data_IF_494815605084
#
_entry.id   IF_494815605084
#
_cell.length_a   1.000
_cell.length_b   1.000
_cell.length_c   1.000
_cell.angle_alpha   90.00
_cell.angle_beta   90.00
_cell.angle_gamma   90.00
#
_symmetry.space_group_name_H-M   'P 1'
#
loop_
_entity.id
_entity.type
_entity.pdbx_description
1 polymer ?
#
# COMPACT_ATOMS: atom_id res chain seq x y z
N UNK A 1 39.57 9.41 -22.51
CA UNK A 1 38.18 9.86 -21.94
C UNK A 1 37.67 10.75 -23.29
N UNK A 2 38.22 11.02 -24.23
CA UNK A 2 37.53 11.75 -25.49
C UNK A 2 36.88 10.64 -26.18
N UNK A 3 37.59 9.34 -26.57
CA UNK A 3 36.67 8.58 -27.59
C UNK A 3 35.56 8.13 -26.84
N UNK A 4 35.48 7.66 -24.84
CA UNK A 4 34.26 7.14 -24.44
C UNK A 4 33.41 8.24 -24.18
N UNK A 5 33.96 9.29 -24.57
CA UNK A 5 32.15 10.43 -24.40
C UNK A 5 31.59 10.30 -25.53
N UNK A 6 32.38 10.47 -26.67
CA UNK A 6 31.62 10.13 -28.31
C UNK A 6 30.96 9.17 -28.35
N UNK A 7 31.24 7.70 -28.17
CA UNK A 7 30.89 7.04 -27.72
C UNK A 7 29.25 6.30 -27.04
N UNK A 8 29.75 6.89 -25.69
CA UNK A 8 28.43 7.30 -24.96
C UNK A 8 27.45 8.22 -25.72
N UNK A 9 27.95 9.03 -26.05
CA UNK A 9 26.86 10.51 -26.69
C UNK A 9 26.31 9.66 -27.71
N UNK A 10 26.94 8.91 -29.04
CA UNK A 10 26.60 8.46 -30.07
C UNK A 10 25.69 6.81 -29.72
N UNK A 11 25.59 6.25 -28.75
CA UNK A 11 24.86 5.33 -27.41
C UNK A 11 23.61 6.38 -27.67
N UNK A 12 23.54 7.37 -26.96
CA UNK A 12 22.25 7.58 -26.18
C UNK A 12 21.49 8.09 -27.07
N UNK A 13 22.20 8.82 -28.32
CA UNK A 13 21.05 9.76 -29.59
C UNK A 13 21.02 7.98 -30.44
N UNK A 14 21.39 6.79 -30.41
CA UNK A 14 20.64 5.86 -31.19
C UNK A 14 19.35 5.20 -30.00
N UNK A 15 19.16 4.79 -28.82
CA UNK A 15 18.72 4.92 -28.23
C UNK A 15 17.17 5.86 -28.15
N UNK A 16 17.25 6.95 -28.17
CA UNK A 16 16.71 8.16 -28.30
C UNK A 16 15.82 8.02 -29.38
N UNK A 17 16.83 8.08 -30.58
CA UNK A 17 16.23 7.72 -32.09
C UNK A 17 15.65 6.45 -32.04
N UNK A 18 15.47 5.59 -31.63
CA UNK A 18 14.74 3.98 -31.14
C UNK A 18 13.51 4.22 -30.42
N UNK A 19 13.73 5.21 -29.77
CA UNK A 19 12.77 5.33 -28.65
C UNK A 19 11.53 5.98 -29.19
N UNK A 20 11.83 6.94 -30.31
CA UNK A 20 10.94 7.85 -30.97
C UNK A 20 10.12 7.41 -31.99
N UNK A 21 10.94 6.02 -32.68
CA UNK A 21 10.27 5.59 -33.65
C UNK A 21 9.42 4.09 -33.00
N UNK A 22 9.69 3.84 -31.59
CA UNK A 22 8.79 2.88 -30.87
C UNK A 22 7.43 3.90 -30.05
N UNK A 23 7.86 5.04 -29.75
CA UNK A 23 6.62 5.64 -29.37
C UNK A 23 5.57 6.68 -30.95
N UNK A 24 5.34 5.68 -31.61
CA UNK A 24 4.21 5.68 -32.65
C UNK A 24 3.32 5.28 -32.05
N UNK A 25 2.09 5.92 -32.25
CA UNK A 25 1.02 6.39 -31.25
C UNK A 25 0.39 4.99 -30.95
N UNK A 26 0.54 4.31 -29.59
CA UNK A 26 -0.30 3.32 -29.37
C UNK A 26 -1.75 3.69 -29.76
N UNK A 27 -2.50 2.99 -31.25
CA UNK A 27 -3.92 3.44 -31.22
C UNK A 27 -4.84 3.25 -30.08
N UNK A 28 -5.32 4.44 -29.86
CA UNK A 28 -6.43 4.50 -28.66
C UNK A 28 -7.11 3.35 -27.90
N UNK A 29 -6.52 2.21 -28.39
CA UNK A 29 -7.66 1.12 -28.42
C UNK A 29 -7.55 1.12 -26.80
N UNK A 30 -6.35 1.37 -25.81
CA UNK A 30 -6.51 1.73 -24.55
C UNK A 30 -8.20 2.33 -23.92
N UNK A 31 -8.31 3.50 -24.22
CA UNK A 31 -9.16 4.03 -24.03
C UNK A 31 -10.48 3.42 -23.48
N UNK A 32 -10.73 2.14 -24.59
CA UNK A 32 -12.33 1.70 -23.99
C UNK A 32 -12.10 0.59 -23.59
N UNK A 33 -11.10 0.11 -23.04
CA UNK A 33 -10.76 -1.05 -22.13
C UNK A 33 -10.23 -0.55 -20.42
N UNK A 34 -10.39 0.70 -20.19
CA UNK A 34 -10.07 1.73 -19.20
C UNK A 34 -11.07 2.84 -18.69
N UNK A 35 -12.25 2.02 -19.23
CA UNK A 35 -13.44 3.53 -18.94
C UNK A 35 -13.63 2.83 -17.53
N UNK A 36 -13.41 3.18 -16.37
CA UNK A 36 -13.92 2.18 -15.21
C UNK A 36 -15.84 2.47 -14.99
N UNK A 37 -15.96 1.74 -14.71
CA UNK A 37 -17.43 1.56 -14.58
C UNK A 37 -17.84 2.97 -13.57
N UNK A 38 -18.72 3.85 -14.09
CA UNK A 38 -19.41 4.91 -13.49
C UNK A 38 -18.42 4.88 -12.50
N UNK A 39 -17.92 6.09 -11.70
CA UNK A 39 -17.47 6.32 -10.18
C UNK A 39 -18.50 6.28 -9.83
N UNK A 40 -19.05 5.45 -8.24
CA UNK A 40 -20.41 5.63 -7.31
C UNK A 40 -20.43 7.10 -6.92
N UNK A 41 -21.53 7.88 -7.43
CA UNK A 41 -21.09 9.33 -6.67
C UNK A 41 -20.80 9.37 -5.00
N UNK A 42 -19.92 10.33 -4.79
CA UNK A 42 -19.40 10.72 -3.43
C UNK A 42 -20.83 10.44 -2.77
N UNK A 43 -20.62 9.68 -1.27
CA UNK A 43 -21.90 9.76 -0.44
C UNK A 43 -21.65 10.98 0.20
N UNK A 44 -22.43 11.52 1.09
CA UNK A 44 -22.68 11.86 2.34
C UNK A 44 -21.89 11.75 3.54
N UNK A 45 -21.07 12.43 4.03
CA UNK A 45 -20.19 11.73 5.12
C UNK A 45 -21.16 11.00 6.16
N UNK A 46 -20.85 9.53 6.30
CA UNK A 46 -21.34 8.98 7.39
C UNK A 46 -21.51 9.09 9.37
N UNK A 47 -22.73 9.67 9.69
CA UNK A 47 -22.99 10.13 10.40
C UNK A 47 -22.25 9.23 11.99
N UNK A 48 -20.98 7.90 10.87
CA UNK A 48 -20.83 7.27 12.25
C UNK A 48 -19.50 7.88 12.71
N UNK A 49 -19.43 7.52 14.14
CA UNK A 49 -17.74 8.22 14.39
C UNK A 49 -16.58 7.83 13.64
N UNK A 50 -15.72 8.78 14.12
CA UNK A 50 -14.31 8.32 13.30
C UNK A 50 -13.61 7.15 13.73
N UNK A 51 -13.14 6.14 12.69
CA UNK A 51 -12.60 4.57 13.01
C UNK A 51 -10.65 4.86 13.43
N UNK A 52 -10.18 4.66 14.39
CA UNK A 52 -9.31 4.97 14.93
C UNK A 52 -8.27 3.51 14.73
N UNK A 53 -7.48 3.45 13.41
CA UNK A 53 -6.53 2.42 12.87
C UNK A 53 -5.51 2.66 13.64
N UNK A 54 -4.41 1.73 14.66
CA UNK A 54 -2.85 2.02 14.88
C UNK A 54 -2.48 0.85 14.39
N UNK A 55 -0.82 1.20 13.92
CA UNK A 55 0.00 0.24 12.88
C UNK A 55 0.75 0.20 14.29
N UNK A 56 1.32 -0.68 14.89
CA UNK A 56 2.59 -1.28 15.37
C UNK A 56 3.37 -2.17 15.01
N UNK A 57 5.04 -1.40 15.35
CA UNK A 57 6.12 -1.39 14.50
C UNK A 57 7.01 -2.88 15.71
N UNK A 58 6.70 -2.88 16.47
CA UNK A 58 7.04 -3.47 17.60
C UNK A 58 5.95 -4.23 18.50
N UNK A 59 6.21 -5.58 19.16
CA UNK A 59 5.03 -6.14 20.02
C UNK A 59 4.64 -5.61 20.97
N UNK A 60 6.05 -5.00 21.78
CA UNK A 60 5.51 -3.56 23.26
C UNK A 60 4.62 -2.75 22.76
N UNK A 61 4.78 -2.29 21.67
CA UNK A 61 3.68 -1.31 21.75
C UNK A 61 2.03 -1.81 21.84
N UNK A 62 1.52 -2.88 21.64
CA UNK A 62 0.23 -3.63 21.63
C UNK A 62 -0.39 -2.92 22.67
N UNK A 63 0.07 -3.31 24.02
CA UNK A 63 -0.86 -2.88 25.06
C UNK A 63 -1.11 -1.18 25.45
N UNK A 64 -0.66 -0.58 24.84
CA UNK A 64 -0.13 0.47 25.20
C UNK A 64 -1.49 1.40 23.73
N UNK A 65 -1.06 0.61 22.56
CA UNK A 65 -2.07 0.89 21.42
C UNK A 65 -3.73 0.76 21.85
N UNK A 66 -3.61 -0.74 22.59
CA UNK A 66 -5.09 -1.40 22.79
C UNK A 66 -5.81 -0.89 24.23
N UNK A 67 -5.13 0.11 24.84
CA UNK A 67 -5.42 0.65 26.25
C UNK A 67 -5.69 2.01 26.03
N UNK A 68 -5.38 2.63 25.24
CA UNK A 68 -5.64 3.92 24.47
C UNK A 68 -6.90 3.78 23.23
N UNK A 69 -7.85 3.12 23.10
CA UNK A 69 -8.60 2.70 22.38
C UNK A 69 -8.96 2.59 20.86
N UNK A 70 -7.77 2.48 20.50
CA UNK A 70 -7.63 1.89 19.12
C UNK A 70 -9.05 0.31 18.60
N UNK A 71 -9.33 0.88 17.63
CA UNK A 71 -10.38 0.19 17.07
C UNK A 71 -10.27 -0.56 15.78
N UNK A 72 -8.73 -0.94 15.55
CA UNK A 72 -8.55 -1.82 14.65
C UNK A 72 -6.20 -1.89 15.34
N UNK A 73 -6.05 -3.21 14.76
CA UNK A 73 -4.73 -3.10 14.94
C UNK A 73 -4.01 -3.22 13.84
N UNK A 74 -2.87 -2.63 13.28
CA UNK A 74 -2.03 -3.01 12.23
C UNK A 74 -0.72 -3.97 12.54
N UNK A 75 -0.12 -4.78 11.92
CA UNK A 75 1.10 -5.47 12.75
C UNK A 75 1.84 -5.42 11.53
N UNK A 76 3.38 -4.39 11.59
CA UNK A 76 4.20 -3.78 10.93
C UNK A 76 5.78 -4.56 11.76
N UNK A 77 5.83 -5.58 12.13
CA UNK A 77 7.19 -6.33 12.58
C UNK A 77 7.98 -6.62 11.25
N UNK A 78 9.55 -5.92 11.88
CA UNK A 78 10.78 -6.11 10.78
C UNK A 78 10.55 -8.05 10.81
N UNK A 79 10.60 -8.87 12.00
CA UNK A 79 10.34 -10.39 12.02
C UNK A 79 9.22 -10.08 11.49
N UNK A 80 8.67 -10.95 10.38
CA UNK A 80 7.56 -11.56 10.03
C UNK A 80 7.10 -13.08 11.00
N UNK A 81 8.25 -13.57 11.57
CA UNK A 81 7.79 -14.96 12.84
C UNK A 81 7.08 -14.32 14.19
N UNK A 82 7.22 -13.18 14.34
CA UNK A 82 6.47 -12.50 15.50
C UNK A 82 5.36 -12.25 15.03
N UNK A 83 4.50 -12.31 14.26
CA UNK A 83 3.29 -11.96 13.90
C UNK A 83 2.10 -12.54 14.64
N UNK A 84 2.70 -14.06 14.27
CA UNK A 84 1.15 -15.01 15.41
C UNK A 84 1.71 -15.13 16.76
N UNK A 85 3.21 -14.02 17.37
CA UNK A 85 3.21 -13.87 18.82
C UNK A 85 2.32 -12.57 19.25
N UNK A 86 2.18 -11.95 18.11
CA UNK A 86 1.63 -10.41 17.80
C UNK A 86 -0.37 -10.78 17.81
N UNK A 87 -0.27 -11.21 16.98
CA UNK A 87 -1.78 -11.60 16.70
C UNK A 87 -2.58 -12.12 18.27
N UNK A 88 -1.31 -13.16 18.84
CA UNK A 88 -2.21 -13.71 20.13
C UNK A 88 -2.34 -12.76 21.12
N UNK A 89 -1.34 -11.87 21.27
CA UNK A 89 -1.25 -10.44 22.44
C UNK A 89 -2.24 -9.63 22.27
N UNK A 90 -2.69 -9.08 20.59
CA UNK A 90 -4.06 -8.84 20.25
C UNK A 90 -5.35 -9.27 21.25
N UNK A 91 -5.58 -10.60 20.78
CA UNK A 91 -6.84 -11.43 21.23
C UNK A 91 -6.66 -11.85 22.83
N UNK A 92 -5.53 -11.57 23.59
CA UNK A 92 -5.41 -11.89 24.92
C UNK A 92 -5.91 -10.50 25.50
N UNK A 93 -5.73 -9.35 25.39
CA UNK A 93 -5.81 -8.21 25.52
C UNK A 93 -7.12 -7.40 25.43
N UNK A 94 -8.19 -7.90 23.82
CA UNK A 94 -9.42 -7.49 23.64
C UNK A 94 -9.03 -8.20 22.17
N UNK A 95 -10.26 -9.48 22.33
CA UNK A 95 -10.55 -10.19 21.33
C UNK A 95 -11.52 -9.65 20.30
N UNK A 96 -12.17 -8.86 20.22
CA UNK A 96 -13.22 -8.21 19.33
C UNK A 96 -12.48 -7.29 18.69
N UNK A 97 -11.14 -6.71 18.59
CA UNK A 97 -10.55 -5.51 18.04
C UNK A 97 -9.80 -6.21 16.75
N UNK A 98 -9.97 -5.97 15.76
CA UNK A 98 -9.58 -6.34 14.36
C UNK A 98 -8.12 -6.75 14.67
N UNK A 99 -7.32 -7.75 13.91
CA UNK A 99 -6.01 -7.45 14.07
C UNK A 99 -5.80 -7.45 12.00
N UNK A 100 -4.41 -6.76 12.00
CA UNK A 100 -4.21 -7.30 10.23
C UNK A 100 -2.78 -7.22 10.38
N UNK A 101 -2.25 -7.95 9.54
CA UNK A 101 -0.61 -7.93 9.42
C UNK A 101 -0.76 -7.20 7.65
N UNK A 102 0.52 -6.46 8.07
CA UNK A 102 0.91 -5.77 6.85
C UNK A 102 2.30 -6.61 6.26
N UNK A 103 2.16 -6.99 4.58
CA UNK A 103 2.73 -7.48 4.01
C UNK A 103 3.86 -6.81 3.36
N UNK A 104 5.27 -7.60 3.63
CA UNK A 104 6.42 -6.76 2.79
C UNK A 104 6.12 -5.43 1.40
N UNK A 105 6.88 -4.34 1.90
CA UNK A 105 6.62 -3.67 0.37
C UNK A 105 7.57 -3.87 -0.31
N UNK A 106 8.06 -4.93 -0.99
CA UNK A 106 8.86 -5.02 -1.69
C UNK A 106 9.12 -7.07 -1.43
N UNK A 107 8.50 -7.39 -2.44
CA UNK A 107 8.30 -8.96 -2.95
C UNK A 107 9.00 -9.19 -3.65
N UNK A 108 10.47 -10.35 -4.07
CA UNK A 108 10.48 -11.31 -4.74
C UNK A 108 9.70 -12.71 -5.47
N UNK A 109 9.99 -12.70 -6.49
CA UNK A 109 8.97 -13.89 -7.43
C UNK A 109 9.08 -15.04 -6.95
N UNK A 110 10.24 -15.05 -5.61
CA UNK A 110 10.35 -16.36 -5.02
C UNK A 110 9.60 -16.50 -3.52
N UNK A 111 9.24 -15.15 -3.02
CA UNK A 111 8.73 -14.89 -1.67
C UNK A 111 7.22 -15.60 -1.28
N UNK A 112 6.88 -15.94 -2.10
CA UNK A 112 5.36 -16.41 -1.17
C UNK A 112 5.16 -17.06 -0.25
N UNK A 113 6.20 -17.74 0.51
CA UNK A 113 6.34 -18.23 1.47
C UNK A 113 5.67 -17.63 2.43
N UNK A 114 6.74 -16.03 2.81
CA UNK A 114 5.78 -15.33 3.74
C UNK A 114 3.95 -15.06 3.61
N UNK A 115 3.66 -15.50 2.94
CA UNK A 115 2.39 -14.88 3.10
C UNK A 115 1.54 -16.12 3.54
N UNK A 116 2.13 -17.08 3.17
CA UNK A 116 1.19 -18.88 4.11
C UNK A 116 2.13 -18.26 5.68
N UNK A 117 2.75 -17.51 6.20
CA UNK A 117 3.56 -17.63 7.59
C UNK A 117 1.92 -16.46 7.64
N UNK A 118 1.79 -15.53 7.37
CA UNK A 118 0.87 -14.69 7.39
C UNK A 118 -0.40 -15.33 7.86
N UNK A 119 -0.88 -16.03 7.04
CA UNK A 119 -2.16 -16.70 7.27
C UNK A 119 -1.89 -17.99 8.36
N UNK A 120 -1.03 -18.82 8.42
CA UNK A 120 -1.14 -19.34 9.97
C UNK A 120 -1.44 -18.74 10.94
N UNK A 121 -1.05 -17.22 11.04
CA UNK A 121 -0.72 -16.62 12.20
C UNK A 121 -2.42 -16.36 12.86
N UNK A 122 -3.35 -16.27 11.59
CA UNK A 122 -4.93 -16.18 11.81
C UNK A 122 -5.22 -15.44 12.02
N UNK A 123 -4.66 -13.92 11.10
CA UNK A 123 -4.98 -12.86 11.55
C UNK A 123 -6.77 -12.25 11.33
N UNK A 124 -7.39 -11.32 11.22
CA UNK A 124 -8.52 -10.86 11.04
C UNK A 124 -8.37 -10.49 9.24
N UNK A 125 -7.10 -9.83 9.35
CA UNK A 125 -7.13 -9.57 7.89
C UNK A 125 -5.57 -9.31 6.97
N UNK A 126 -5.38 -8.50 6.40
CA UNK A 126 -4.48 -8.36 5.63
C UNK A 126 -3.79 -6.58 5.37
N UNK A 127 -3.04 -5.86 5.61
CA UNK A 127 -2.47 -4.29 4.98
C UNK A 127 -1.74 -5.01 3.79
N UNK A 128 -2.57 -4.85 2.65
CA UNK A 128 -1.86 -5.03 0.87
C UNK A 128 -0.58 -3.97 0.94
N UNK A 129 0.34 -4.30 0.51
CA UNK A 129 1.57 -3.46 0.49
C UNK A 129 2.28 -2.97 -0.96
N UNK A 130 1.66 -3.97 -1.94
CA UNK A 130 1.95 -4.66 -3.36
C UNK A 130 0.96 -5.06 -3.88
N UNK A 131 0.99 -4.98 -5.63
CA UNK A 131 0.16 -5.68 -6.38
C UNK A 131 0.22 -6.99 -5.93
N UNK A 132 1.31 -8.03 -5.92
CA UNK A 132 1.84 -9.28 -5.88
C UNK A 132 0.72 -9.88 -4.61
N UNK A 133 1.07 -9.33 -3.70
CA UNK A 133 0.24 -9.34 -2.24
C UNK A 133 -1.10 -9.13 -2.62
N UNK A 134 -2.00 -8.29 -3.12
CA UNK A 134 -3.25 -7.85 -3.63
C UNK A 134 -3.37 -9.07 -3.96
N UNK A 135 -3.09 -9.58 -5.64
CA UNK A 135 -3.20 -10.79 -6.42
C UNK A 135 -3.44 -12.24 -5.56
N UNK A 136 -2.37 -12.44 -4.42
CA UNK A 136 -2.44 -13.73 -4.12
C UNK A 136 -3.23 -13.64 -2.59
N UNK A 137 -3.63 -12.52 -2.41
CA UNK A 137 -4.78 -12.48 -1.32
C UNK A 137 -6.32 -12.44 -1.93
N UNK A 138 -6.26 -12.14 -3.24
CA UNK A 138 -8.05 -11.62 -3.77
C UNK A 138 -9.12 -12.75 -3.64
N UNK A 139 -8.63 -14.12 -3.47
CA UNK A 139 -9.89 -15.26 -3.04
C UNK A 139 -9.10 -15.79 -1.53
N UNK A 140 -8.50 -15.08 -0.40
CA UNK A 140 -8.23 -15.46 1.36
C UNK A 140 -9.89 -14.87 0.96
N UNK A 141 -10.12 -15.66 2.24
CA UNK A 141 -11.62 -15.04 3.54
C UNK A 141 -10.90 -14.01 4.11
N UNK A 142 -10.20 -13.89 4.38
CA UNK A 142 -9.04 -12.52 5.04
C UNK A 142 -9.57 -11.24 4.27
N UNK A 143 -10.08 -10.61 5.62
CA UNK A 143 -9.93 -8.98 5.26
C UNK A 143 -8.82 -8.64 4.19
N UNK A 144 -8.65 -7.16 3.49
CA UNK A 144 -7.57 -6.35 2.93
C UNK A 144 -7.98 -5.18 2.94
N UNK A 145 -6.97 -4.67 3.11
CA UNK A 145 -7.22 -2.82 3.35
C UNK A 145 -5.85 -2.34 2.31
N UNK A 146 -5.92 -1.63 1.70
CA UNK A 146 -4.84 -1.31 1.40
C UNK A 146 -4.00 -0.22 1.48
N UNK A 147 -2.52 -0.58 1.93
CA UNK A 147 -1.54 0.55 2.78
C UNK A 147 -1.17 1.82 1.88
N UNK A 148 -0.97 2.99 2.01
CA UNK A 148 -0.48 3.89 1.74
C UNK A 148 0.61 3.91 -0.05
N UNK A 149 1.30 2.70 0.56
CA UNK A 149 2.33 2.33 -0.45
C UNK A 149 2.22 1.67 -2.01
N UNK A 150 0.29 1.67 -1.97
CA UNK A 150 -0.56 0.87 -3.14
C UNK A 150 -0.23 2.74 -3.84
N UNK A 151 -0.10 3.82 -3.72
CA UNK A 151 -0.32 5.18 -3.97
C UNK A 151 -1.32 5.51 -4.63
N UNK A 152 -2.42 5.51 -3.93
CA UNK A 152 -4.11 6.17 -3.97
C UNK A 152 -4.08 7.70 -3.67
N UNK A 153 -4.16 8.48 -5.73
CA UNK A 153 -3.95 9.27 -5.40
C UNK A 153 -4.79 9.79 -6.37
N UNK A 154 -5.94 9.20 -6.86
CA UNK A 154 -7.03 9.87 -7.36
C UNK A 154 -8.13 8.72 -7.65
N UNK A 155 -9.36 9.02 -7.54
CA UNK A 155 -10.62 8.33 -7.24
C UNK A 155 -10.64 6.75 -8.47
N UNK A 156 -9.69 6.72 -10.19
CA UNK A 156 -9.90 5.90 -10.83
C UNK A 156 -8.76 5.00 -10.29
N UNK A 157 -7.45 5.17 -9.72
CA UNK A 157 -6.61 3.79 -9.18
C UNK A 157 -7.42 3.56 -7.77
N UNK A 158 -7.98 4.41 -6.86
CA UNK A 158 -8.69 4.00 -5.92
C UNK A 158 -10.29 2.71 -6.50
N UNK A 159 -10.79 3.11 -7.55
CA UNK A 159 -11.82 2.29 -7.60
C UNK A 159 -11.50 0.91 -8.43
N UNK A 160 -10.32 0.94 -9.00
CA UNK A 160 -9.38 -0.39 -9.77
C UNK A 160 -9.12 -0.98 -8.59
N UNK A 161 -8.63 -0.85 -7.41
CA UNK A 161 -8.08 -1.51 -6.52
C UNK A 161 -9.26 -1.69 -5.78
N UNK A 162 -10.05 -1.36 -5.50
CA UNK A 162 -11.51 -1.82 -4.64
C UNK A 162 -11.99 -3.19 -5.57
N UNK A 163 -12.01 -2.61 -6.87
CA UNK A 163 -13.00 -4.20 -7.91
C UNK A 163 -11.75 -5.04 -8.43
N UNK A 164 -10.91 -4.99 -8.29
CA UNK A 164 -9.58 -5.96 -8.82
C UNK A 164 -8.79 -6.65 -7.21
N UNK A 165 -8.36 -5.53 -6.87
CA UNK A 165 -7.54 -6.04 -5.15
C UNK A 165 -8.71 -6.29 -4.26
N UNK A 166 -10.39 -6.42 -4.50
CA UNK A 166 -11.75 -6.43 -2.98
C UNK A 166 -10.79 -6.31 -2.51
N UNK A 167 -10.07 -4.68 -2.15
CA UNK A 167 -9.91 -4.25 -0.92
C UNK A 167 -10.85 -3.34 -0.08
N UNK A 168 -10.89 -3.89 0.98
CA UNK A 168 -12.32 -2.84 1.48
C UNK A 168 -11.82 -1.43 1.84
N UNK A 169 -10.65 -0.81 2.52
CA UNK A 169 -10.56 0.46 2.60
C UNK A 169 -9.08 0.27 1.95
N UNK A 170 -9.04 1.74 1.90
CA UNK A 170 -7.82 2.29 1.19
C UNK A 170 -7.17 3.64 1.52
N UNK A 171 -5.82 3.30 2.31
CA UNK A 171 -5.16 4.49 2.75
C UNK A 171 -4.38 5.56 1.75
N UNK A 172 -4.69 6.58 1.41
CA UNK A 172 -4.22 7.44 0.75
C UNK A 172 -2.96 7.56 0.70
N UNK A 173 -2.49 8.26 -0.12
CA UNK A 173 -1.30 8.43 -0.36
C UNK A 173 -0.75 9.52 0.58
N UNK A 174 0.30 9.66 1.13
CA UNK A 174 0.58 10.55 2.01
C UNK A 174 1.49 12.05 1.15
N UNK A 175 1.44 11.85 0.28
CA UNK A 175 2.30 12.81 -1.04
C UNK A 175 0.97 13.53 -1.38
N UNK A 176 -0.42 13.48 -0.54
CA UNK A 176 -1.29 14.56 -1.09
C UNK A 176 -0.89 15.53 0.03
N UNK A 177 -1.19 16.60 -0.73
CA UNK A 177 -1.84 17.85 0.14
C UNK A 177 -3.39 17.70 0.66
N UNK A 178 -3.74 18.76 1.57
CA UNK A 178 -5.06 18.43 2.26
C UNK A 178 -6.28 18.96 0.70
N UNK A 179 -5.79 20.10 0.09
CA UNK A 179 -6.71 20.16 -0.87
C UNK A 179 -7.14 18.72 -2.09
N UNK A 180 -5.83 17.67 -2.25
CA UNK A 180 -5.90 16.92 -3.00
C UNK A 180 -6.74 16.12 -2.19
N UNK A 181 -6.85 15.66 -1.14
CA UNK A 181 -6.88 14.76 -0.44
C UNK A 181 -8.96 15.07 -0.22
N UNK A 182 -9.38 16.61 -0.02
CA UNK A 182 -10.77 17.57 -0.33
C UNK A 182 -11.36 16.80 -1.78
N UNK A 183 -10.46 16.54 -2.63
CA UNK A 183 -11.22 16.99 -3.70
C UNK A 183 -11.29 15.34 -4.11
N UNK A 184 -10.46 14.29 -3.89
CA UNK A 184 -10.76 13.05 -3.97
C UNK A 184 -12.07 12.33 -3.26
N UNK A 185 -12.12 13.04 -2.12
CA UNK A 185 -13.41 12.66 -1.09
C UNK A 185 -14.19 12.81 -1.31
N UNK A 186 -14.67 14.23 -2.95
CA UNK A 186 -15.60 14.69 -3.24
C UNK A 186 -15.83 13.89 -4.38
N UNK A 187 -15.11 13.20 -5.07
CA UNK A 187 -14.84 12.62 -6.65
C UNK A 187 -15.00 11.01 -6.10
N UNK A 188 -14.78 10.48 -4.61
CA UNK A 188 -14.96 8.93 -4.40
C UNK A 188 -15.80 8.64 -3.35
N UNK A 189 -16.29 8.21 -3.30
CA UNK A 189 -16.88 7.50 -1.51
C UNK A 189 -15.96 7.84 -0.62
N UNK A 190 -16.35 8.58 0.56
CA UNK A 190 -15.34 8.53 1.69
C UNK A 190 -15.26 7.47 2.64
N UNK A 191 -16.31 6.47 2.84
CA UNK A 191 -15.96 5.26 3.32
C UNK A 191 -14.70 4.20 2.78
N UNK A 192 -14.03 4.53 1.53
CA UNK A 192 -13.55 3.43 0.92
C UNK A 192 -12.26 4.19 1.36
N UNK A 193 -11.81 5.12 2.29
CA UNK A 193 -11.03 5.77 2.52
C UNK A 193 -10.29 5.81 4.11
N UNK A 194 -9.42 5.31 4.67
CA UNK A 194 -8.13 5.66 5.61
C UNK A 194 -7.25 6.98 5.64
N UNK A 195 -7.38 7.72 6.51
CA UNK A 195 -6.08 8.90 6.17
C UNK A 195 -5.30 8.75 7.09
N UNK A 196 -3.69 8.89 6.81
CA UNK A 196 -2.59 8.64 7.78
C UNK A 196 -2.67 9.77 8.91
N UNK A 197 -3.09 10.39 9.76
CA UNK A 197 -3.00 11.13 10.71
C UNK A 197 -1.86 11.38 11.22
N UNK A 198 -0.89 10.49 11.31
CA UNK A 198 0.36 10.11 11.91
C UNK A 198 1.46 9.51 11.65
N UNK A 199 2.31 9.75 11.20
CA UNK A 199 3.37 8.71 10.83
C UNK A 199 4.90 8.91 10.58
N UNK A 200 5.73 8.17 11.43
CA UNK A 200 7.33 8.60 10.69
C UNK A 200 7.50 8.45 9.04
N UNK A 201 7.88 9.26 7.91
CA UNK A 201 7.97 8.98 7.41
C UNK A 201 9.41 8.37 7.20
N UNK A 202 9.50 6.66 6.31
CA UNK A 202 10.12 6.24 5.23
C UNK A 202 10.97 6.94 4.56
N UNK A 203 12.64 7.52 4.90
CA UNK A 203 13.42 8.03 4.68
C UNK A 203 14.20 7.23 3.81
N UNK A 204 14.35 7.08 2.60
CA UNK A 204 15.30 5.85 1.32
C UNK A 204 16.59 6.59 1.44
N UNK A 205 16.72 7.39 1.87
CA UNK A 205 18.32 7.92 2.20
C UNK A 205 19.13 7.60 3.41
N UNK A 206 18.18 6.82 4.57
CA UNK A 206 18.89 6.30 5.73
C UNK A 206 19.19 4.82 5.70
N UNK A 207 18.41 3.93 4.62
CA UNK A 207 17.93 2.71 4.35
C UNK A 207 19.06 2.39 3.39
N UNK A 208 19.69 2.92 2.56
CA UNK A 208 20.88 2.64 1.74
C UNK A 208 22.19 3.13 2.58
N UNK A 209 22.95 2.49 3.03
CA UNK A 209 24.76 2.83 2.94
C UNK A 209 24.90 3.52 2.32
N UNK A 210 25.80 4.51 2.16
CA UNK A 210 26.50 5.47 1.20
C UNK A 210 27.57 4.34 1.07
N UNK A 211 28.04 4.39 -0.47
CA UNK A 211 29.55 3.41 -0.99
C UNK A 211 30.51 4.06 0.16
N UNK A 212 30.94 5.35 0.44
CA UNK A 212 31.39 5.84 1.35
C UNK A 212 31.05 5.58 2.84
N UNK A 213 30.19 4.94 3.78
CA UNK A 213 30.21 4.26 4.49
C UNK A 213 30.53 3.00 4.61
N UNK A 214 31.37 2.51 3.71
CA UNK A 214 31.64 0.67 3.73
C UNK A 214 33.43 0.99 3.86
N UNK A 215 34.14 2.32 3.90
CA UNK A 215 35.67 2.64 3.46
C UNK A 215 35.86 2.86 5.02
#
# INVERSE_FOLDING_TARGET
LSILNQARRALVEQIQTVRQEREAPVPSRLSAAFTPSALPAGAAAPDAPPHLSVLCRRPEQIPSVLDAGADAVYLDFEDLRDYAAGVKAVRQHADSIPVFLATPRIQKPSETGYFKLMERAEPDGILIRNLGAAQYFRHSPLRRIGDFSLNVANPYSAAILKERGRLEYLTLSYDLNAEQVADLLRAAPPEWFELTLHQHMPCILYTSPSPRDLS
#
